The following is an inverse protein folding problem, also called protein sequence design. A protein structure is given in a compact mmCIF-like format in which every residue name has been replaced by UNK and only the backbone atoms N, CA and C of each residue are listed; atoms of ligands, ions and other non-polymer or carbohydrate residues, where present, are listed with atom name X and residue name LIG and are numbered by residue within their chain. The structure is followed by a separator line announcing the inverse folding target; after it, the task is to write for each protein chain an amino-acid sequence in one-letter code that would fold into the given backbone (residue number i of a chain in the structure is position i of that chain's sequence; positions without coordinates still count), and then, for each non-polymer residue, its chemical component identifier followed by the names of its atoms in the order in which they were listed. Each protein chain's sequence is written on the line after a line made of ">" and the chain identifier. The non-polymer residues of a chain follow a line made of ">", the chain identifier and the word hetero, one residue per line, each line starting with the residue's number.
data_IF_511773318089
#
_entry.id   IF_511773318089
#
_cell.length_a   1.000
_cell.length_b   1.000
_cell.length_c   1.000
_cell.angle_alpha   90.00
_cell.angle_beta   90.00
_cell.angle_gamma   90.00
#
_symmetry.space_group_name_H-M   'P 1'
#
loop_
_entity.id
_entity.type
_entity.pdbx_description
1 polymer ?
#
# COMPACT_ATOMS: atom_id res chain seq x y z
N UNK A 1 1.61 49.53 -11.17
CA UNK A 1 3.03 48.81 -10.04
C UNK A 1 1.67 48.84 -9.00
N UNK A 2 0.95 49.34 -8.08
CA UNK A 2 -0.21 48.91 -6.79
C UNK A 2 -0.70 47.98 -7.25
N UNK A 3 -1.13 48.06 -8.53
CA UNK A 3 -2.45 46.93 -8.84
C UNK A 3 -1.64 45.12 -8.83
N UNK A 4 -0.61 45.58 -9.45
CA UNK A 4 0.41 44.19 -9.70
C UNK A 4 0.72 43.46 -8.55
N UNK A 5 0.76 44.21 -7.36
CA UNK A 5 1.13 43.94 -5.94
C UNK A 5 0.16 43.32 -5.53
N UNK A 6 -0.96 43.74 -5.34
CA UNK A 6 -2.32 43.50 -5.16
C UNK A 6 -2.83 41.80 -5.63
N UNK A 7 -2.39 41.54 -7.01
CA UNK A 7 -2.79 40.26 -7.39
C UNK A 7 -1.75 39.35 -7.07
N UNK A 8 -0.47 39.22 -6.83
CA UNK A 8 0.38 39.42 -5.93
C UNK A 8 0.37 38.59 -4.51
N UNK A 9 -0.41 39.70 -4.16
CA UNK A 9 -0.54 39.42 -2.58
C UNK A 9 -1.86 38.17 -2.55
N UNK A 10 -2.72 38.59 -3.59
CA UNK A 10 -3.76 37.63 -3.92
C UNK A 10 -3.52 36.31 -3.75
N UNK A 11 -2.37 36.17 -4.77
CA UNK A 11 -2.52 34.45 -5.18
C UNK A 11 -1.70 33.92 -4.44
N UNK A 12 -0.59 34.59 -3.35
CA UNK A 12 0.00 33.95 -2.44
C UNK A 12 -1.44 33.95 -0.91
N UNK A 13 -1.83 34.16 -0.86
CA UNK A 13 -3.02 34.17 0.25
C UNK A 13 -3.68 32.98 -0.04
N UNK A 14 -4.06 32.77 -1.55
CA UNK A 14 -4.83 31.33 -2.16
C UNK A 14 -4.07 30.49 -2.39
N UNK A 15 -3.00 30.24 -2.21
CA UNK A 15 -1.96 29.63 -2.15
C UNK A 15 -1.31 28.43 -0.59
N UNK A 16 -1.78 29.93 0.08
CA UNK A 16 -1.61 29.07 2.16
C UNK A 16 -2.98 28.07 2.59
N UNK A 17 -3.82 27.71 1.45
CA UNK A 17 -4.68 26.78 1.75
C UNK A 17 -4.83 25.26 1.51
N UNK A 18 -3.95 24.95 0.32
CA UNK A 18 -3.53 23.89 -0.28
C UNK A 18 -2.39 23.00 1.09
N UNK A 19 -2.43 23.69 1.97
CA UNK A 19 -1.07 22.64 3.04
C UNK A 19 -2.39 22.10 3.88
N UNK A 20 -3.25 21.54 3.77
CA UNK A 20 -3.68 20.72 4.92
C UNK A 20 -5.12 19.71 4.12
N UNK A 21 -3.64 18.63 4.28
CA UNK A 21 -4.44 16.73 4.56
C UNK A 21 -3.08 16.18 4.13
N UNK A 22 -2.02 16.55 4.39
CA UNK A 22 -1.00 15.46 4.33
C UNK A 22 -1.79 14.39 5.44
N UNK A 23 -2.72 13.30 5.28
CA UNK A 23 -2.82 12.48 5.85
C UNK A 23 -1.62 11.66 6.75
N UNK A 24 -1.48 11.11 8.09
CA UNK A 24 -0.51 10.27 8.65
C UNK A 24 0.09 9.59 7.38
N UNK A 25 1.22 10.16 6.43
CA UNK A 25 1.84 8.70 5.70
C UNK A 25 2.35 7.32 5.88
N UNK A 26 1.70 6.43 6.24
CA UNK A 26 1.65 5.11 5.96
C UNK A 26 3.07 4.42 5.35
N UNK A 27 4.08 4.82 6.26
CA UNK A 27 5.10 4.48 4.92
C UNK A 27 4.16 3.18 4.13
N UNK A 28 4.83 3.21 2.47
CA UNK A 28 3.97 2.29 1.88
C UNK A 28 5.06 0.77 1.89
N UNK A 29 4.10 0.18 2.65
CA UNK A 29 4.22 -0.77 2.87
C UNK A 29 4.08 -1.94 1.37
N UNK A 30 5.10 -2.48 1.24
CA UNK A 30 5.43 -3.59 -0.21
C UNK A 30 4.13 -4.57 0.10
N UNK A 31 3.34 -4.93 -1.07
CA UNK A 31 2.67 -5.66 -1.31
C UNK A 31 3.41 -7.22 -0.84
N UNK A 32 4.47 -7.70 -0.94
CA UNK A 32 5.42 -8.84 -0.50
C UNK A 32 5.33 -8.77 0.94
N UNK A 33 5.31 -7.64 1.85
CA UNK A 33 5.39 -7.59 3.24
C UNK A 33 2.89 -8.05 3.64
N UNK A 34 2.64 -7.63 2.66
CA UNK A 34 1.43 -8.11 3.66
C UNK A 34 1.34 -9.35 3.07
N UNK A 35 1.82 -10.42 1.99
CA UNK A 35 1.40 -11.34 1.41
C UNK A 35 2.18 -12.05 2.43
N UNK A 36 3.24 -11.88 3.42
CA UNK A 36 4.28 -12.19 3.85
C UNK A 36 3.71 -12.87 5.15
N UNK A 37 2.90 -11.38 5.90
CA UNK A 37 1.94 -11.37 6.52
C UNK A 37 1.14 -12.79 6.94
N UNK A 38 0.02 -12.81 5.88
CA UNK A 38 -0.91 -13.37 5.70
C UNK A 38 -0.94 -14.59 5.18
N UNK A 39 0.13 -14.85 3.95
CA UNK A 39 -0.14 -16.20 3.61
C UNK A 39 0.27 -17.52 4.02
N UNK A 40 0.78 -17.45 4.83
CA UNK A 40 0.78 -18.84 5.77
C UNK A 40 -0.54 -18.73 7.12
N UNK A 41 -1.20 -17.84 7.30
CA UNK A 41 -2.29 -17.62 8.26
C UNK A 41 -3.40 -18.16 7.55
N UNK A 42 -3.42 -17.80 6.18
CA UNK A 42 -4.65 -18.73 5.19
C UNK A 42 -4.42 -19.74 5.13
N UNK A 43 -2.92 -20.49 4.45
CA UNK A 43 -2.94 -21.73 3.91
C UNK A 43 -3.23 -22.57 5.57
N UNK A 44 -2.67 -22.33 6.32
CA UNK A 44 -2.80 -23.02 7.78
C UNK A 44 -4.20 -23.08 8.15
N UNK A 45 -5.04 -21.73 8.23
CA UNK A 45 -5.93 -22.09 8.64
C UNK A 45 -7.59 -22.38 7.45
N UNK A 46 -6.64 -22.46 5.91
CA UNK A 46 -7.61 -23.53 5.19
C UNK A 46 -8.02 -24.51 5.16
N UNK A 47 -7.30 -25.14 6.03
CA UNK A 47 -6.84 -26.56 5.84
C UNK A 47 -6.75 -27.59 4.57
N UNK A 48 -6.22 -26.33 3.87
CA UNK A 48 -6.02 -26.96 2.39
C UNK A 48 -4.41 -27.70 2.44
N UNK A 49 -4.63 -28.70 1.61
CA UNK A 49 -3.17 -29.48 1.14
C UNK A 49 -2.19 -28.86 0.31
N UNK A 50 -2.63 -27.69 -0.25
CA UNK A 50 -1.90 -26.95 -0.54
C UNK A 50 -2.47 -25.60 -1.38
N UNK A 51 -1.65 -24.81 -1.61
CA UNK A 51 -2.01 -23.33 -1.92
C UNK A 51 -0.94 -22.64 -3.03
N UNK A 52 -1.99 -22.00 -3.34
CA UNK A 52 -1.07 -21.07 -4.84
C UNK A 52 -2.05 -19.71 -4.43
N UNK A 53 -1.16 -18.65 -4.05
CA UNK A 53 -1.95 -17.35 -3.89
C UNK A 53 -1.13 -16.21 -4.71
N UNK A 54 -2.21 -15.51 -5.36
CA UNK A 54 -1.65 -14.25 -6.14
C UNK A 54 -2.46 -13.03 -5.94
N UNK A 55 -1.25 -12.23 -5.41
CA UNK A 55 -1.75 -10.81 -5.59
C UNK A 55 -1.58 -9.63 -6.49
N UNK A 56 -2.11 -8.94 -6.47
CA UNK A 56 -2.29 -7.66 -7.82
C UNK A 56 -2.24 -6.69 -6.97
N UNK A 57 -1.40 -5.77 -6.69
CA UNK A 57 -1.79 -4.76 -6.51
C UNK A 57 -0.89 -3.46 -6.99
N UNK A 58 -2.12 -2.38 -8.13
CA UNK A 58 -1.38 -2.02 -8.77
C UNK A 58 -0.22 -2.35 -10.07
N UNK A 59 0.63 -2.15 -10.33
CA UNK A 59 2.09 -2.62 -10.76
C UNK A 59 2.47 -3.47 -10.21
N UNK A 60 2.37 -4.19 -8.43
CA UNK A 60 2.98 -5.13 -8.17
C UNK A 60 2.29 -6.88 -8.37
N UNK A 61 2.73 -7.50 -8.49
CA UNK A 61 2.87 -8.65 -8.34
C UNK A 61 3.22 -9.98 -7.53
N UNK A 62 2.78 -10.26 -6.84
CA UNK A 62 3.15 -11.27 -5.70
C UNK A 62 2.72 -12.64 -6.00
N UNK A 63 3.22 -13.72 -6.27
CA UNK A 63 3.15 -15.06 -5.77
C UNK A 63 3.65 -15.94 -4.80
N UNK A 64 2.91 -16.48 -4.24
CA UNK A 64 2.89 -17.59 -3.19
C UNK A 64 2.79 -18.98 -3.36
N UNK A 65 3.33 -19.70 -2.89
CA UNK A 65 3.37 -20.72 -2.65
C UNK A 65 3.07 -21.84 -1.79
N UNK A 66 2.35 -22.80 -0.83
CA UNK A 66 2.66 -23.61 0.62
C UNK A 66 2.08 -24.83 -0.28
N UNK A 67 2.55 -25.96 0.19
CA UNK A 67 2.26 -27.39 0.38
C UNK A 67 2.55 -27.89 1.42
N UNK A 68 1.71 -29.10 1.73
CA UNK A 68 2.01 -29.86 3.09
C UNK A 68 3.14 -30.76 2.46
N UNK A 69 4.06 -30.65 3.72
CA UNK A 69 5.31 -31.72 3.72
C UNK A 69 4.81 -33.08 4.55
N UNK A 70 4.66 -34.08 3.52
CA UNK A 70 3.86 -35.11 4.02
C UNK A 70 4.74 -35.64 5.42
N UNK A 71 3.73 -36.58 5.96
CA UNK A 71 4.25 -36.75 7.60
C UNK A 71 5.39 -37.23 7.33
N UNK A 72 6.64 -37.00 8.18
CA UNK A 72 8.09 -37.89 7.80
C UNK A 72 9.37 -37.48 7.05
N UNK A 73 9.20 -35.96 6.87
CA UNK A 73 10.21 -35.27 6.58
C UNK A 73 11.20 -34.75 7.13
#
# INVERSE_FOLDING_TARGET
>A
MKRSLLIFAALCAASWTSVQAAQPTVDPVFASDVVDRYANHIYYGSGATGMALVVIDGNQRVFRRLWRNPPGE
#
